data_IF_205264716081
#
_entry.id   IF_205264716081
#
_cell.length_a   1.000
_cell.length_b   1.000
_cell.length_c   1.000
_cell.angle_alpha   90.00
_cell.angle_beta   90.00
_cell.angle_gamma   90.00
#
_symmetry.space_group_name_H-M   'P 1'
#
loop_
_entity.id
_entity.type
_entity.pdbx_description
1 polymer ?
#
# COMPACT_ATOMS: atom_id res chain seq x y z
N UNK A 1 32.93 17.08 -0.39
CA UNK A 1 32.08 16.40 1.04
C UNK A 1 30.77 16.02 0.73
N UNK A 2 29.86 17.29 0.52
CA UNK A 2 28.50 17.06 -0.03
C UNK A 2 28.40 15.74 -0.94
N UNK A 3 28.86 15.61 -2.00
CA UNK A 3 28.24 15.16 -3.19
C UNK A 3 28.67 13.26 -3.15
N UNK A 4 29.73 13.16 -1.80
CA UNK A 4 29.80 11.40 -1.53
C UNK A 4 28.81 10.89 -0.70
N UNK A 5 28.37 11.87 0.27
CA UNK A 5 27.07 12.00 1.24
C UNK A 5 25.86 11.26 0.47
N UNK A 6 25.64 12.62 -0.75
CA UNK A 6 24.29 12.51 -1.39
C UNK A 6 24.30 11.07 -2.24
N UNK A 7 25.26 10.89 -2.78
CA UNK A 7 25.83 9.23 -3.10
C UNK A 7 25.69 8.39 -2.63
N UNK A 8 25.91 8.10 -1.63
CA UNK A 8 25.69 7.18 -0.02
C UNK A 8 24.10 7.12 0.35
N UNK A 9 23.27 8.13 0.45
CA UNK A 9 22.02 8.28 0.27
C UNK A 9 21.32 7.94 -0.82
N UNK A 10 21.54 7.86 -2.01
CA UNK A 10 20.75 7.26 -3.26
C UNK A 10 20.88 6.33 -3.05
N UNK A 11 22.19 5.24 -2.80
CA UNK A 11 22.53 4.21 -2.90
C UNK A 11 21.68 3.27 -1.38
N UNK A 12 21.28 3.78 -0.23
CA UNK A 12 20.65 3.38 0.35
C UNK A 12 19.58 3.36 0.47
N UNK A 13 18.79 4.33 -0.66
CA UNK A 13 17.01 4.67 -0.95
C UNK A 13 17.00 3.56 -2.07
N UNK A 14 17.62 3.80 -3.14
CA UNK A 14 17.66 2.61 -4.18
C UNK A 14 17.30 1.17 -3.84
N UNK A 15 18.31 1.29 -2.93
CA UNK A 15 18.20 -0.43 -2.01
C UNK A 15 17.45 -0.79 -1.24
N UNK A 16 16.33 -0.03 -0.96
CA UNK A 16 15.16 -0.07 -0.01
C UNK A 16 13.88 -0.33 -0.58
N UNK A 17 13.18 -0.32 -2.01
CA UNK A 17 12.50 -0.08 -2.52
C UNK A 17 12.05 -1.06 -3.65
N UNK A 18 12.90 -1.92 -3.35
CA UNK A 18 12.50 -3.63 -3.73
C UNK A 18 12.86 -4.59 -2.82
N UNK A 19 11.68 -5.27 -2.81
CA UNK A 19 11.93 -6.87 -1.67
C UNK A 19 12.38 -7.61 -2.81
N UNK A 20 14.19 -7.33 -2.20
CA UNK A 20 14.94 -8.41 -3.07
C UNK A 20 15.08 -9.64 -1.85
N UNK A 21 13.93 -10.71 -2.33
CA UNK A 21 14.09 -12.07 -2.17
C UNK A 21 15.61 -12.40 -2.66
N UNK A 22 16.35 -12.10 -1.61
CA UNK A 22 17.81 -12.36 -1.65
C UNK A 22 17.73 -13.94 -1.75
N UNK A 23 17.92 -14.36 -3.23
CA UNK A 23 17.67 -15.74 -3.52
C UNK A 23 19.54 -16.26 -2.77
N UNK A 24 18.49 -16.79 -1.28
CA UNK A 24 19.86 -17.24 -0.36
C UNK A 24 19.86 -19.21 -0.54
N UNK A 25 20.78 -19.31 -1.60
CA UNK A 25 21.06 -20.85 -2.00
C UNK A 25 21.08 -21.45 -0.58
N UNK A 26 19.99 -21.87 -0.35
CA UNK A 26 20.13 -22.66 0.95
C UNK A 26 18.52 -23.93 0.83
N UNK A 27 18.68 -24.50 -0.03
CA UNK A 27 17.95 -25.78 0.31
C UNK A 27 18.38 -26.75 1.48
N UNK A 28 17.63 -26.23 2.68
CA UNK A 28 17.73 -27.02 3.53
C UNK A 28 16.73 -27.09 4.35
N UNK A 29 15.46 -27.39 3.82
CA UNK A 29 13.84 -27.99 4.00
C UNK A 29 13.69 -28.44 5.40
N UNK A 30 14.89 -28.74 6.37
CA UNK A 30 15.27 -29.81 7.62
C UNK A 30 15.43 -28.48 8.58
N UNK A 31 15.98 -27.26 8.61
CA UNK A 31 16.63 -26.83 9.74
C UNK A 31 16.19 -25.50 9.76
N UNK A 32 15.15 -25.19 10.45
CA UNK A 32 14.40 -24.22 10.99
C UNK A 32 15.13 -23.46 11.37
N UNK A 33 15.80 -21.95 10.65
CA UNK A 33 16.63 -21.32 10.61
C UNK A 33 16.16 -20.26 11.23
N UNK A 34 16.55 -19.99 12.54
CA UNK A 34 16.36 -19.30 14.12
C UNK A 34 16.12 -17.99 13.66
N UNK A 35 17.03 -17.61 12.95
CA UNK A 35 16.50 -15.80 12.20
C UNK A 35 15.50 -16.14 11.76
N UNK A 36 14.60 -16.83 11.31
CA UNK A 36 13.06 -16.99 10.18
C UNK A 36 12.12 -16.89 11.83
N UNK A 37 12.57 -17.91 12.59
CA UNK A 37 11.62 -17.89 13.78
C UNK A 37 11.94 -16.55 14.36
N UNK A 38 12.57 -15.88 14.62
CA UNK A 38 12.52 -14.51 15.53
C UNK A 38 12.10 -13.71 14.61
N UNK A 39 12.38 -13.61 13.16
CA UNK A 39 11.52 -12.73 12.27
C UNK A 39 9.84 -12.71 12.28
N UNK A 40 9.53 -14.28 11.88
CA UNK A 40 7.99 -14.12 12.53
C UNK A 40 7.16 -14.05 13.52
N UNK A 41 8.22 -14.55 14.75
CA UNK A 41 7.40 -13.81 15.86
C UNK A 41 7.53 -11.96 16.27
N UNK A 42 8.58 -11.51 15.63
CA UNK A 42 8.34 -10.23 15.74
C UNK A 42 7.56 -9.25 14.47
N UNK A 43 6.81 -10.14 14.10
CA UNK A 43 5.09 -9.70 13.33
C UNK A 43 4.31 -9.51 13.94
N UNK A 44 3.96 -8.23 14.20
CA UNK A 44 2.55 -7.75 15.00
C UNK A 44 1.41 -8.69 14.85
N UNK A 45 0.94 -9.15 13.54
CA UNK A 45 -0.07 -10.31 13.09
C UNK A 45 0.15 -11.55 13.82
N UNK A 46 1.29 -11.77 13.74
CA UNK A 46 1.45 -13.14 14.18
C UNK A 46 1.41 -13.50 16.10
N UNK A 47 2.28 -12.16 16.55
CA UNK A 47 2.19 -11.78 17.99
C UNK A 47 0.59 -11.63 18.40
N UNK A 48 -0.07 -11.04 17.70
CA UNK A 48 -1.74 -10.79 18.26
C UNK A 48 -2.68 -12.15 18.07
N UNK A 49 -2.35 -12.77 17.35
CA UNK A 49 -2.92 -14.27 16.59
C UNK A 49 -2.47 -15.14 17.74
N UNK A 50 -1.29 -15.18 18.19
CA UNK A 50 -0.72 -16.02 18.89
C UNK A 50 -0.89 -15.94 20.88
N UNK A 51 -1.51 -14.48 20.62
CA UNK A 51 -1.98 -13.98 22.00
C UNK A 51 -3.29 -14.82 22.12
N UNK A 52 -4.06 -14.47 21.16
CA UNK A 52 -5.67 -15.31 20.90
C UNK A 52 -5.95 -16.56 21.41
N UNK A 53 -4.84 -17.10 20.73
CA UNK A 53 -4.95 -18.86 20.25
C UNK A 53 -3.84 -19.33 21.73
N UNK A 54 -3.54 -18.45 22.50
CA UNK A 54 -2.43 -18.77 24.17
C UNK A 54 -4.00 -18.72 24.89
N UNK A 55 -5.10 -17.48 24.75
CA UNK A 55 -5.94 -17.68 25.42
C UNK A 55 -6.84 -18.52 24.97
N UNK A 56 -7.07 -18.99 24.41
CA UNK A 56 -8.04 -20.37 23.97
C UNK A 56 -7.73 -21.46 24.28
N UNK A 57 -6.11 -21.81 24.36
CA UNK A 57 -5.31 -23.07 24.82
C UNK A 57 -5.61 -22.37 26.83
N UNK A 58 -5.49 -21.67 27.51
CA UNK A 58 -5.72 -21.66 28.69
C UNK A 58 -6.83 -22.09 29.56
N UNK A 59 -8.06 -21.17 28.59
CA UNK A 59 -9.37 -22.14 28.51
C UNK A 59 -9.42 -23.40 28.66
N UNK A 60 -9.02 -24.09 27.35
CA UNK A 60 -8.92 -25.47 27.78
C UNK A 60 -8.02 -26.52 28.44
N UNK A 61 -7.41 -25.57 28.51
CA UNK A 61 -5.84 -26.52 29.80
C UNK A 61 -7.09 -25.96 31.57
N UNK A 62 -7.23 -25.28 31.67
CA UNK A 62 -8.32 -24.95 33.22
C UNK A 62 -9.23 -25.93 32.74
N UNK A 63 -10.27 -25.81 31.65
CA UNK A 63 -11.12 -26.80 31.84
C UNK A 63 -11.32 -28.70 31.92
N UNK A 64 -10.18 -28.69 31.48
CA UNK A 64 -9.61 -29.90 31.52
C UNK A 64 -9.21 -30.65 33.02
N UNK A 65 -8.27 -29.37 33.26
CA UNK A 65 -7.79 -29.77 35.01
C UNK A 65 -8.90 -29.68 36.27
N UNK A 66 -10.12 -28.93 36.04
CA UNK A 66 -11.19 -28.75 36.32
C UNK A 66 -12.20 -30.59 36.44
N UNK A 67 -11.79 -31.15 35.13
CA UNK A 67 -12.74 -32.16 35.23
C UNK A 67 -11.76 -33.29 35.83
N UNK A 68 -9.98 -33.20 35.84
CA UNK A 68 -9.71 -34.81 36.65
C UNK A 68 -9.65 -33.75 38.03
N UNK A 69 -10.26 -32.91 38.60
CA UNK A 69 -10.00 -32.53 39.84
C UNK A 69 -11.71 -33.11 40.76
N UNK A 70 -12.41 -33.98 39.32
CA UNK A 70 -13.73 -33.96 39.74
C UNK A 70 -14.92 -33.23 39.90
N UNK A 71 -14.46 -32.08 39.92
CA UNK A 71 -15.48 -30.68 40.03
C UNK A 71 -16.61 -30.51 38.93
N UNK A 72 -16.54 -31.19 37.82
CA UNK A 72 -17.37 -31.12 36.52
C UNK A 72 -17.74 -32.43 36.09
N UNK A 73 -18.65 -33.27 35.62
CA UNK A 73 -18.82 -34.61 35.14
C UNK A 73 -18.43 -34.63 33.84
N UNK A 74 -17.65 -35.29 33.19
CA UNK A 74 -16.78 -35.57 32.09
C UNK A 74 -18.13 -35.89 30.93
N UNK A 75 -19.55 -36.29 31.42
CA UNK A 75 -20.33 -36.98 31.07
C UNK A 75 -20.83 -35.37 30.33
N UNK A 76 -20.89 -34.27 30.51
CA UNK A 76 -22.05 -33.25 30.14
C UNK A 76 -21.27 -32.97 28.54
N UNK A 77 -20.37 -32.78 28.22
CA UNK A 77 -19.42 -32.61 27.27
C UNK A 77 -19.62 -33.53 26.37
N UNK A 78 -19.48 -35.06 26.47
CA UNK A 78 -19.55 -35.93 25.18
C UNK A 78 -20.74 -35.85 24.64
N UNK A 79 -22.32 -35.56 25.38
CA UNK A 79 -23.38 -35.82 24.88
C UNK A 79 -23.41 -34.42 23.86
N UNK A 80 -22.90 -33.51 23.76
CA UNK A 80 -23.34 -32.59 22.69
C UNK A 80 -22.49 -32.19 21.57
N UNK A 81 -21.23 -32.49 21.74
CA UNK A 81 -20.52 -32.01 20.41
C UNK A 81 -19.73 -33.31 20.01
N UNK A 82 -20.02 -34.20 18.74
CA UNK A 82 -19.69 -34.88 18.18
C UNK A 82 -18.69 -34.81 17.25
N UNK A 83 -17.19 -35.41 16.94
CA UNK A 83 -16.30 -35.16 16.47
C UNK A 83 -16.39 -35.03 14.98
N UNK A 84 -17.39 -35.81 14.25
CA UNK A 84 -17.43 -35.37 12.97
C UNK A 84 -17.94 -33.83 12.33
N UNK A 85 -18.54 -33.53 13.46
CA UNK A 85 -19.81 -32.02 13.22
C UNK A 85 -18.56 -31.16 13.50
N UNK A 86 -17.54 -31.32 14.15
CA UNK A 86 -16.72 -30.13 14.63
C UNK A 86 -15.44 -30.52 13.11
N UNK A 87 -15.03 -31.31 12.69
CA UNK A 87 -14.06 -31.80 11.50
C UNK A 87 -15.12 -31.34 10.56
N UNK A 88 -16.08 -30.98 10.33
CA UNK A 88 -17.05 -30.51 9.32
C UNK A 88 -16.99 -28.95 9.21
N UNK A 89 -17.12 -28.33 10.40
CA UNK A 89 -16.69 -27.16 10.86
C UNK A 89 -15.45 -26.35 10.54
N UNK A 90 -14.72 -27.45 10.77
CA UNK A 90 -13.16 -26.84 10.36
C UNK A 90 -12.95 -27.12 9.02
N UNK A 91 -13.50 -27.44 8.25
CA UNK A 91 -13.64 -28.12 6.78
C UNK A 91 -14.12 -26.50 6.10
N UNK A 92 -15.33 -26.05 6.77
CA UNK A 92 -15.71 -25.03 6.39
C UNK A 92 -15.47 -23.88 6.45
N UNK A 93 -14.73 -23.58 7.96
CA UNK A 93 -13.93 -22.53 8.70
C UNK A 93 -13.05 -22.36 7.32
N UNK A 94 -12.36 -23.62 7.67
CA UNK A 94 -10.75 -23.38 6.45
C UNK A 94 -11.15 -22.79 5.02
N UNK A 95 -12.01 -23.14 4.21
CA UNK A 95 -12.22 -22.93 2.92
C UNK A 95 -13.13 -21.22 2.79
N UNK A 96 -13.67 -21.31 4.48
CA UNK A 96 -13.89 -19.99 3.91
C UNK A 96 -12.63 -18.62 4.14
N UNK A 97 -11.70 -19.26 4.86
CA UNK A 97 -9.96 -18.33 5.62
C UNK A 97 -9.55 -18.24 4.09
N UNK A 98 -9.57 -19.45 3.18
CA UNK A 98 -8.85 -19.54 1.92
C UNK A 98 -9.45 -18.39 0.87
N UNK A 99 -10.93 -18.40 0.76
CA UNK A 99 -11.48 -17.71 0.13
C UNK A 99 -11.48 -15.63 0.46
N UNK A 100 -11.21 -15.71 1.98
CA UNK A 100 -11.05 -14.38 2.19
C UNK A 100 -9.28 -14.14 1.96
N UNK A 101 -8.59 -14.73 2.24
CA UNK A 101 -7.13 -14.58 1.82
C UNK A 101 -7.05 -13.98 0.51
N UNK A 102 -7.68 -15.01 -0.38
CA UNK A 102 -7.46 -15.09 -1.85
C UNK A 102 -7.86 -13.71 -2.18
N UNK A 103 -9.24 -13.29 -1.80
CA UNK A 103 -9.63 -12.08 -2.50
C UNK A 103 -8.70 -10.84 -1.88
N UNK A 104 -8.11 -10.48 -0.45
CA UNK A 104 -7.46 -9.61 -0.06
C UNK A 104 -6.02 -9.67 -0.55
N UNK A 105 -5.28 -10.69 -1.21
CA UNK A 105 -4.13 -10.99 -1.97
C UNK A 105 -4.54 -10.71 -3.63
N UNK A 106 -5.41 -10.77 -3.97
CA UNK A 106 -6.09 -9.96 -5.14
C UNK A 106 -6.15 -8.56 -5.25
N UNK A 107 -7.08 -8.09 -4.37
CA UNK A 107 -6.89 -6.78 -4.24
C UNK A 107 -5.37 -6.24 -3.60
N UNK A 108 -4.60 -6.96 -2.96
CA UNK A 108 -3.42 -5.90 -2.80
C UNK A 108 -2.11 -6.03 -3.83
N UNK A 109 -2.28 -7.00 -4.89
CA UNK A 109 -1.62 -7.40 -5.89
C UNK A 109 -1.87 -6.63 -6.94
N UNK A 110 -3.65 -6.00 -7.47
CA UNK A 110 -3.68 -5.32 -8.64
C UNK A 110 -3.87 -3.79 -8.27
N UNK A 111 -3.91 -3.83 -6.71
CA UNK A 111 -3.75 -2.04 -6.19
C UNK A 111 -2.22 -2.00 -7.05
N UNK A 112 -1.09 -2.65 -6.24
CA UNK A 112 -0.25 -2.61 -6.02
C UNK A 112 0.74 -2.50 -8.03
N UNK A 113 -0.30 -2.84 -8.40
CA UNK A 113 0.16 -2.89 -9.77
C UNK A 113 -0.48 -1.59 -10.72
N UNK A 114 -1.52 -1.57 -10.27
CA UNK A 114 -1.67 0.12 -10.17
C UNK A 114 -0.70 1.30 -9.81
N UNK A 115 -0.69 0.99 -8.58
CA UNK A 115 0.34 2.35 -8.08
C UNK A 115 1.68 2.52 -9.04
N UNK A 116 2.37 1.55 -9.41
CA UNK A 116 3.82 0.71 -10.39
C UNK A 116 3.74 1.17 -10.92
N UNK A 117 2.32 1.05 -12.16
CA UNK A 117 1.85 1.66 -13.80
C UNK A 117 1.75 2.98 -13.16
N UNK A 118 1.27 3.46 -12.46
CA UNK A 118 1.13 4.93 -12.37
C UNK A 118 2.50 5.50 -12.24
N UNK A 119 3.52 5.04 -11.15
CA UNK A 119 4.53 5.42 -11.49
C UNK A 119 5.52 5.62 -12.58
N UNK A 120 5.46 4.29 -13.06
CA UNK A 120 5.79 4.05 -14.59
C UNK A 120 5.50 5.11 -15.69
N UNK A 121 4.11 5.65 -15.41
CA UNK A 121 4.28 6.39 -16.66
C UNK A 121 4.38 8.12 -16.08
N UNK A 122 4.47 7.92 -15.22
CA UNK A 122 4.89 9.42 -14.72
C UNK A 122 6.42 9.69 -15.04
N UNK A 123 7.10 8.82 -14.90
CA UNK A 123 8.33 8.57 -15.52
C UNK A 123 8.59 8.54 -16.88
N UNK A 124 7.45 7.97 -17.55
CA UNK A 124 8.07 7.97 -19.16
C UNK A 124 7.49 9.43 -19.66
N UNK A 125 6.27 10.21 -18.72
CA UNK A 125 6.11 11.49 -19.42
C UNK A 125 7.75 12.35 -18.57
N UNK A 126 8.29 12.49 -17.70
CA UNK A 126 8.88 13.24 -17.45
C UNK A 126 10.65 12.88 -18.59
N UNK A 127 10.91 11.83 -18.93
CA UNK A 127 12.23 11.98 -19.75
C UNK A 127 11.54 11.96 -20.81
N UNK A 128 10.27 11.77 -21.51
CA UNK A 128 10.03 12.39 -22.94
C UNK A 128 9.80 13.85 -22.94
N UNK A 129 9.79 14.48 -21.73
CA UNK A 129 9.32 16.15 -22.18
C UNK A 129 10.66 16.79 -22.11
N UNK A 130 11.65 16.13 -20.91
CA UNK A 130 12.98 16.47 -20.48
C UNK A 130 13.45 16.42 -22.04
N UNK A 131 13.40 14.78 -22.99
CA UNK A 131 14.28 14.75 -24.15
C UNK A 131 13.75 16.10 -25.08
N UNK A 132 12.17 16.26 -25.52
CA UNK A 132 11.68 17.07 -26.06
C UNK A 132 12.98 18.65 -25.95
N UNK A 133 12.79 18.65 -25.01
CA UNK A 133 13.63 20.46 -24.95
C UNK A 133 14.88 20.36 -25.68
N UNK A 134 15.71 19.13 -26.08
CA UNK A 134 16.53 18.88 -27.23
C UNK A 134 16.37 19.80 -28.22
N UNK A 135 15.00 19.81 -28.94
CA UNK A 135 15.29 20.61 -30.25
C UNK A 135 14.52 21.90 -29.93
N UNK A 136 14.65 22.86 -28.44
CA UNK A 136 14.13 23.73 -28.27
C UNK A 136 14.50 24.99 -29.11
N UNK A 137 14.22 25.88 -28.90
CA UNK A 137 14.47 27.05 -29.77
C UNK A 137 15.02 28.28 -28.82
N UNK A 138 14.20 28.05 -27.56
CA UNK A 138 13.86 28.99 -26.66
C UNK A 138 15.61 29.56 -25.76
N UNK A 139 15.50 30.41 -24.82
CA UNK A 139 16.66 30.43 -24.38
C UNK A 139 17.07 29.63 -23.37
N UNK A 140 18.32 29.23 -23.00
CA UNK A 140 18.69 28.12 -21.89
C UNK A 140 18.27 28.02 -20.04
N UNK A 141 17.95 29.57 -19.73
CA UNK A 141 17.89 29.76 -18.52
C UNK A 141 16.24 29.31 -18.28
N UNK A 142 15.56 29.96 -19.42
CA UNK A 142 13.79 29.10 -19.70
C UNK A 142 13.79 27.66 -19.71
N UNK A 143 14.43 27.16 -20.63
CA UNK A 143 14.84 25.50 -20.80
C UNK A 143 15.14 24.95 -19.16
N UNK A 144 16.09 25.57 -18.86
CA UNK A 144 16.50 24.56 -17.40
C UNK A 144 15.65 25.58 -16.12
N UNK A 145 14.58 26.22 -15.82
CA UNK A 145 13.22 26.56 -15.18
C UNK A 145 12.03 25.53 -15.67
N UNK A 146 11.79 25.35 -16.60
CA UNK A 146 10.93 24.29 -17.21
C UNK A 146 11.29 23.00 -16.86
N UNK A 147 12.51 22.76 -16.75
CA UNK A 147 12.74 21.49 -16.25
C UNK A 147 13.09 20.97 -15.36
N UNK A 148 13.18 22.19 -14.46
CA UNK A 148 12.89 21.86 -12.78
C UNK A 148 11.82 22.10 -12.37
N UNK A 149 10.86 22.97 -12.74
CA UNK A 149 9.43 22.95 -12.58
C UNK A 149 8.67 22.23 -12.83
N UNK A 150 8.95 21.13 -14.23
CA UNK A 150 8.22 20.16 -14.20
C UNK A 150 8.39 19.28 -13.41
N UNK A 151 9.71 18.50 -13.00
CA UNK A 151 10.22 17.70 -11.89
C UNK A 151 9.67 18.11 -10.71
N UNK A 152 9.52 19.25 -10.43
CA UNK A 152 8.96 19.14 -8.71
C UNK A 152 7.30 18.76 -8.90
N UNK A 153 6.71 19.89 -9.95
CA UNK A 153 5.30 19.48 -10.53
C UNK A 153 5.08 17.64 -10.28
N UNK A 154 5.70 17.10 -11.14
CA UNK A 154 5.35 15.47 -11.37
C UNK A 154 5.96 15.01 -9.73
N UNK A 155 6.72 15.79 -9.18
CA UNK A 155 7.15 14.75 -7.39
C UNK A 155 6.09 15.17 -6.65
N UNK A 156 5.51 16.44 -6.83
CA UNK A 156 4.45 17.02 -5.70
C UNK A 156 3.01 16.06 -6.27
N UNK A 157 2.47 15.74 -7.67
CA UNK A 157 1.63 15.12 -7.67
C UNK A 157 1.87 14.21 -7.49
N UNK A 158 2.82 13.15 -7.57
CA UNK A 158 3.21 11.51 -7.12
C UNK A 158 3.00 11.27 -5.39
N UNK A 159 4.09 12.88 -4.88
CA UNK A 159 3.34 12.61 -3.61
C UNK A 159 2.15 13.02 -2.59
N UNK A 160 1.03 13.74 -3.06
CA UNK A 160 0.06 14.36 -3.01
C UNK A 160 -1.06 12.72 -3.47
N UNK A 161 -0.73 12.18 -4.81
CA UNK A 161 -1.81 10.61 -4.93
C UNK A 161 -1.27 9.97 -3.78
N UNK A 162 -0.08 9.77 -3.64
CA UNK A 162 -0.12 8.26 -2.52
C UNK A 162 -0.30 8.77 -1.11
N UNK A 163 -0.18 10.11 -0.46
CA UNK A 163 -0.66 10.31 0.24
C UNK A 163 -2.15 10.33 0.43
N UNK A 164 -3.05 10.46 -0.60
CA UNK A 164 -4.58 10.13 -0.79
C UNK A 164 -4.87 8.68 -0.48
N UNK A 165 -3.99 7.97 -1.53
CA UNK A 165 -4.57 6.80 -1.38
C UNK A 165 -3.70 5.60 0.20
N UNK A 166 -2.67 6.28 0.50
CA UNK A 166 -2.23 5.90 1.80
C UNK A 166 -3.65 6.00 2.91
N UNK A 167 -4.49 6.86 2.71
CA UNK A 167 -5.87 7.41 3.39
C UNK A 167 -5.52 7.02 5.07
N UNK A 168 -4.53 8.63 5.51
CA UNK A 168 -4.54 8.99 6.85
C UNK A 168 -6.24 9.48 7.45
N UNK A 169 -6.05 8.59 8.75
CA UNK A 169 -7.02 9.12 9.69
C UNK A 169 -7.27 10.87 9.65
N UNK A 170 -8.22 11.36 10.30
CA UNK A 170 -8.82 12.41 9.93
C UNK A 170 -7.84 13.90 10.16
N UNK A 171 -6.60 13.65 10.78
CA UNK A 171 -5.52 14.92 11.23
C UNK A 171 -5.22 14.89 9.82
N UNK A 172 -5.15 14.23 8.41
CA UNK A 172 -4.04 14.05 8.13
C UNK A 172 -3.18 15.12 6.98
N UNK A 173 -3.68 16.39 7.55
CA UNK A 173 -2.95 17.69 6.97
C UNK A 173 -1.11 17.61 6.98
N UNK A 174 -0.79 16.69 7.82
CA UNK A 174 0.74 16.70 7.97
C UNK A 174 1.26 15.41 6.99
N UNK A 175 0.37 14.84 6.12
CA UNK A 175 1.32 13.01 5.86
C UNK A 175 1.59 13.48 4.30
N UNK A 176 0.89 14.41 3.51
CA UNK A 176 1.94 14.36 2.20
C UNK A 176 3.48 15.13 2.16
N UNK A 177 3.07 16.05 3.27
CA UNK A 177 4.91 16.46 3.67
C UNK A 177 5.66 15.64 4.35
N UNK A 178 5.12 14.18 4.82
CA UNK A 178 6.18 13.32 5.19
C UNK A 178 6.59 12.63 3.93
N UNK A 179 5.84 13.01 2.79
CA UNK A 179 6.88 12.41 1.46
C UNK A 179 8.60 13.20 1.18
N UNK A 180 8.89 13.05 1.33
CA UNK A 180 10.57 14.00 0.66
C UNK A 180 10.65 14.39 -0.73
N UNK A 181 10.04 16.32 -0.50
CA UNK A 181 9.52 16.80 -1.65
C UNK A 181 11.22 17.39 -2.35
N UNK A 182 10.85 17.56 -3.13
CA UNK A 182 11.78 17.82 -4.52
C UNK A 182 11.41 19.58 -4.13
N UNK A 183 12.10 20.51 -3.35
CA UNK A 183 12.18 21.83 -3.45
C UNK A 183 11.07 22.65 -3.64
N UNK A 184 9.83 22.01 -2.78
CA UNK A 184 8.66 23.20 -1.77
C UNK A 184 8.74 24.95 -2.40
N UNK A 185 9.43 25.16 -1.68
CA UNK A 185 9.88 26.70 -1.59
C UNK A 185 10.19 27.59 -2.72
N UNK A 186 10.20 26.95 -3.90
CA UNK A 186 10.11 27.39 -5.28
C UNK A 186 9.08 27.85 -5.78
N UNK A 187 7.96 26.92 -5.50
CA UNK A 187 6.93 26.99 -5.91
C UNK A 187 6.30 29.01 -5.40
N UNK A 188 5.15 29.37 -6.52
CA UNK A 188 4.86 30.47 -5.79
C UNK A 188 3.83 30.85 -4.78
N UNK A 189 3.95 31.31 -3.97
CA UNK A 189 3.35 31.94 -2.17
C UNK A 189 1.42 31.93 -2.95
N UNK A 190 1.28 32.47 -3.40
CA UNK A 190 -0.04 31.80 -3.91
C UNK A 190 -0.34 30.70 -4.24
N UNK A 191 0.57 29.31 -4.90
CA UNK A 191 0.16 28.14 -5.16
C UNK A 191 -0.08 27.71 -3.96
N UNK A 192 1.29 27.97 -3.04
CA UNK A 192 1.15 27.70 -1.65
C UNK A 192 0.07 27.77 -0.71
N UNK A 193 -0.68 29.51 -0.53
CA UNK A 193 -1.87 29.76 -0.42
C UNK A 193 -2.78 28.82 -0.41
N UNK A 194 -3.25 28.75 -2.15
CA UNK A 194 -4.25 27.53 -2.84
C UNK A 194 -3.93 25.98 -1.84
N UNK A 195 -3.11 25.51 -2.22
CA UNK A 195 -2.41 24.26 -1.11
C UNK A 195 -3.07 24.26 0.37
N UNK A 196 -2.69 25.49 1.04
CA UNK A 196 -3.59 25.47 2.33
C UNK A 196 -4.77 25.85 2.55
N UNK A 197 -5.64 27.12 1.66
CA UNK A 197 -6.61 27.60 1.93
C UNK A 197 -7.54 26.11 1.48
N UNK A 198 -7.36 25.20 0.74
CA UNK A 198 -8.23 23.58 0.63
C UNK A 198 -8.22 22.87 1.44
N UNK A 199 -9.21 22.64 2.21
CA UNK A 199 -9.12 21.66 3.34
C UNK A 199 -8.92 20.34 3.08
N UNK A 200 -9.92 19.97 1.96
CA UNK A 200 -9.79 18.82 1.05
C UNK A 200 -9.03 18.26 0.28
N UNK A 201 -7.85 17.68 0.68
CA UNK A 201 -6.78 16.91 0.21
C UNK A 201 -7.34 15.79 -1.14
N UNK A 202 -8.55 15.39 -0.38
CA UNK A 202 -9.26 14.89 -1.88
C UNK A 202 -9.14 15.32 -3.64
N UNK A 203 -8.90 16.48 -3.65
CA UNK A 203 -8.75 17.19 -4.87
C UNK A 203 -7.85 17.37 -5.36
N UNK A 204 -6.92 17.28 -4.40
CA UNK A 204 -5.42 18.19 -4.33
C UNK A 204 -4.73 17.92 -5.68
N UNK A 205 -4.75 16.26 -5.83
CA UNK A 205 -4.44 15.49 -6.99
C UNK A 205 -4.89 15.79 -7.81
N UNK A 206 -5.94 16.29 -8.20
CA UNK A 206 -6.65 16.89 -9.50
C UNK A 206 -5.72 18.32 -10.37
N UNK A 207 -5.98 19.07 -8.79
CA UNK A 207 -5.65 20.71 -8.71
C UNK A 207 -3.78 20.57 -9.56
N UNK A 208 -3.12 19.59 -9.06
CA UNK A 208 -1.51 19.62 -9.62
C UNK A 208 -1.69 19.08 -10.78
N UNK A 209 -2.22 18.13 -10.95
CA UNK A 209 -2.07 17.90 -12.38
C UNK A 209 -2.74 18.77 -13.37
N UNK A 210 -3.63 19.56 -13.04
CA UNK A 210 -4.47 20.76 -13.92
C UNK A 210 -3.27 21.69 -14.08
N UNK A 211 -1.83 22.15 -13.07
CA UNK A 211 -0.93 22.92 -13.30
C UNK A 211 0.23 22.28 -14.38
N UNK A 212 0.14 21.17 -13.72
CA UNK A 212 1.18 20.29 -14.59
C UNK A 212 0.62 20.56 -16.35
N UNK A 213 -0.56 20.27 -16.72
CA UNK A 213 -1.29 20.19 -17.63
C UNK A 213 -1.04 21.36 -18.53
N UNK A 214 -1.25 23.11 -17.60
CA UNK A 214 -1.11 24.24 -17.89
C UNK A 214 0.81 24.35 -18.25
N UNK A 215 1.73 24.10 -17.32
CA UNK A 215 2.89 24.48 -17.60
C UNK A 215 3.23 23.81 -18.90
N UNK A 216 2.60 22.26 -19.46
CA UNK A 216 3.21 21.91 -20.46
C UNK A 216 3.04 22.91 -21.85
N UNK A 217 1.27 23.37 -22.04
CA UNK A 217 0.68 23.85 -22.84
C UNK A 217 1.84 25.16 -22.60
N UNK A 218 1.46 26.07 -21.50
CA UNK A 218 2.48 27.45 -21.98
C UNK A 218 3.63 27.28 -22.85
N UNK A 219 4.56 26.13 -22.51
CA UNK A 219 5.86 26.04 -22.89
C UNK A 219 5.63 25.36 -24.24
N UNK A 220 4.18 24.87 -25.00
CA UNK A 220 4.67 25.02 -26.32
C UNK A 220 4.50 26.32 -26.90
N UNK A 221 3.41 27.21 -26.89
CA UNK A 221 3.11 28.79 -26.91
C UNK A 221 4.60 29.18 -27.13
N UNK A 222 5.65 29.13 -25.95
CA UNK A 222 6.75 29.83 -25.67
C UNK A 222 7.69 29.25 -26.28
N UNK A 223 7.68 28.15 -27.61
CA UNK A 223 8.50 27.69 -28.19
C UNK A 223 9.67 26.97 -27.35
N UNK A 224 9.64 26.85 -26.18
CA UNK A 224 10.37 25.21 -25.50
C UNK A 224 10.43 24.15 -25.71
N UNK A 225 8.80 23.70 -26.08
CA UNK A 225 8.25 22.39 -26.96
C UNK A 225 7.92 22.60 -27.84
N UNK A 226 9.31 22.95 -29.57
CA UNK A 226 8.73 22.96 -30.34
C UNK A 226 8.54 21.68 -31.23
N UNK A 227 8.25 20.79 -31.00
CA UNK A 227 8.08 19.41 -31.45
C UNK A 227 6.70 18.82 -32.05
N UNK A 228 6.72 18.73 -33.70
CA UNK A 228 5.42 17.83 -34.27
C UNK A 228 4.34 17.52 -33.02
N UNK A 229 3.33 18.32 -33.26
CA UNK A 229 2.16 17.65 -32.36
C UNK A 229 1.78 16.08 -32.68
N UNK A 230 1.97 15.29 -33.45
CA UNK A 230 1.80 13.77 -33.07
C UNK A 230 2.50 12.98 -31.72
N UNK A 231 3.79 13.66 -31.66
CA UNK A 231 5.01 13.02 -30.55
C UNK A 231 4.55 13.69 -29.48
N UNK A 232 4.37 15.33 -29.32
CA UNK A 232 3.56 15.51 -28.10
C UNK A 232 2.20 14.88 -27.39
N UNK A 233 1.85 14.39 -28.40
CA UNK A 233 -0.09 14.18 -28.04
C UNK A 233 0.42 12.43 -26.69
N UNK A 234 1.48 12.08 -27.76
CA UNK A 234 2.05 11.06 -27.12
C UNK A 234 2.59 11.38 -24.74
N UNK A 235 2.86 12.45 -24.56
CA UNK A 235 3.39 13.23 -23.71
C UNK A 235 1.61 13.45 -22.73
N UNK A 236 0.84 13.55 -23.24
CA UNK A 236 -0.80 14.23 -22.82
C UNK A 236 -1.47 12.42 -22.65
N UNK A 237 -0.86 11.83 -23.02
CA UNK A 237 -1.32 10.15 -22.79
C UNK A 237 -0.87 9.49 -21.98
N UNK A 238 0.73 10.02 -22.18
CA UNK A 238 1.25 8.89 -20.83
C UNK A 238 0.40 9.96 -19.48
N UNK A 239 0.53 10.80 -19.29
CA UNK A 239 -0.17 12.04 -18.07
C UNK A 239 -1.70 11.06 -17.80
N UNK A 240 -2.45 11.32 -19.23
CA UNK A 240 -4.06 10.64 -18.61
C UNK A 240 -3.64 9.05 -18.20
N UNK A 241 -3.40 8.03 -18.79
CA UNK A 241 -3.01 7.10 -18.47
C UNK A 241 -2.57 6.74 -16.75
N UNK A 242 -1.73 7.63 -16.51
CA UNK A 242 -0.92 7.84 -14.92
C UNK A 242 -2.24 8.71 -13.94
N UNK A 243 -2.79 8.99 -14.65
CA UNK A 243 -4.25 9.88 -13.56
C UNK A 243 -5.49 8.66 -13.65
N UNK A 244 -5.86 7.82 -14.89
CA UNK A 244 -6.57 6.41 -14.91
C UNK A 244 -5.91 5.69 -13.80
N UNK A 245 -4.80 5.27 -13.67
CA UNK A 245 -4.46 4.40 -12.22
C UNK A 245 -4.40 4.62 -11.24
N UNK A 246 -4.50 6.06 -10.95
CA UNK A 246 -4.92 6.82 -9.74
C UNK A 246 -6.64 6.35 -9.48
N UNK A 247 -6.78 6.78 -10.67
CA UNK A 247 -8.35 6.66 -10.37
C UNK A 247 -8.68 5.27 -9.77
N UNK A 248 -8.13 4.46 -10.71
CA UNK A 248 -8.37 3.03 -10.64
C UNK A 248 -7.83 2.49 -9.08
N UNK A 249 -6.74 2.98 -8.73
CA UNK A 249 -5.99 2.51 -7.70
C UNK A 249 -6.73 2.55 -6.61
N UNK A 250 -7.82 4.25 -6.52
CA UNK A 250 -8.39 4.92 -5.25
C UNK A 250 -9.68 3.71 -5.06
N UNK A 251 -9.81 2.86 -6.28
CA UNK A 251 -11.09 2.19 -5.67
C UNK A 251 -11.18 1.35 -4.86
N UNK A 252 -9.48 1.03 -4.76
CA UNK A 252 -9.08 -0.26 -3.36
C UNK A 252 -8.93 0.82 -2.19
N UNK A 253 -8.68 1.62 -2.25
CA UNK A 253 -8.56 2.44 -0.69
C UNK A 253 -10.39 2.74 -0.33
N UNK A 254 -11.18 3.29 -1.21
CA UNK A 254 -12.22 4.16 -1.06
C UNK A 254 -13.54 2.96 -0.73
N UNK A 255 -13.51 1.57 -1.73
CA UNK A 255 -14.29 0.46 -1.49
C UNK A 255 -14.15 -0.79 -0.35
N UNK A 256 -14.73 -0.56 0.75
CA UNK A 256 -14.31 -1.48 1.83
C UNK A 256 -15.10 -3.27 1.44
N UNK A 257 -14.26 -3.89 1.81
CA UNK A 257 -14.78 -5.46 1.39
C UNK A 257 -16.34 -5.52 1.58
N UNK A 258 -17.11 -6.13 1.02
CA UNK A 258 -18.88 -6.34 1.67
C UNK A 258 -18.65 -6.66 2.78
N UNK A 259 -19.81 -5.97 3.49
CA UNK A 259 -20.16 -5.81 5.09
C UNK A 259 -20.10 -7.32 5.35
N UNK A 260 -21.66 -8.05 4.84
CA UNK A 260 -22.01 -9.54 5.00
C UNK A 260 -21.01 -10.40 5.14
N UNK A 261 -19.94 -10.49 4.13
CA UNK A 261 -18.89 -11.70 4.33
C UNK A 261 -18.07 -11.41 5.46
N UNK A 262 -17.66 -9.80 5.52
CA UNK A 262 -16.88 -9.72 6.87
C UNK A 262 -17.24 -9.96 8.25
N UNK A 263 -18.60 -10.02 8.12
CA UNK A 263 -19.13 -10.79 9.52
C UNK A 263 -19.69 -11.53 9.13
N UNK A 264 -19.68 -12.38 8.66
CA UNK A 264 -19.75 -13.88 8.58
C UNK A 264 -18.69 -14.75 8.84
N UNK A 265 -17.55 -13.92 8.35
CA UNK A 265 -15.84 -15.22 8.57
C UNK A 265 -15.61 -14.59 10.38
N UNK A 266 -16.34 -13.13 10.63
CA UNK A 266 -15.83 -13.12 12.25
C UNK A 266 -16.83 -13.43 12.94
N UNK A 267 -17.96 -14.48 12.36
CA UNK A 267 -18.91 -15.22 13.57
C UNK A 267 -18.31 -16.93 13.44
N UNK A 268 -18.07 -17.03 12.22
CA UNK A 268 -17.46 -18.30 12.32
C UNK A 268 -15.85 -18.46 13.24
N UNK A 269 -15.13 -17.27 13.04
CA UNK A 269 -13.96 -17.50 13.69
C UNK A 269 -14.19 -17.50 15.25
N UNK A 270 -15.00 -16.54 15.55
CA UNK A 270 -15.41 -16.04 16.93
C UNK A 270 -16.28 -17.79 17.52
N UNK A 271 -16.90 -18.69 17.13
CA UNK A 271 -17.49 -19.35 17.15
C UNK A 271 -16.20 -20.55 17.16
N UNK A 272 -15.15 -20.71 16.53
CA UNK A 272 -14.57 -21.24 16.68
C UNK A 272 -13.80 -20.91 17.60
N UNK A 273 -12.92 -20.07 18.27
CA UNK A 273 -12.46 -19.08 19.33
C UNK A 273 -13.06 -19.91 20.41
N UNK A 274 -14.40 -19.87 21.17
CA UNK A 274 -15.23 -20.75 21.91
C UNK A 274 -15.22 -22.25 21.94
N UNK A 275 -15.49 -22.86 20.75
CA UNK A 275 -15.74 -24.36 20.34
C UNK A 275 -14.58 -25.18 20.82
N UNK A 276 -13.58 -24.85 19.78
CA UNK A 276 -12.04 -25.61 20.47
C UNK A 276 -11.22 -25.65 21.49
N UNK A 277 -11.69 -25.00 23.04
CA UNK A 277 -11.51 -25.14 24.02
C UNK A 277 -12.44 -26.26 24.72
N UNK A 278 -13.61 -26.41 24.11
CA UNK A 278 -14.46 -27.09 24.72
C UNK A 278 -14.14 -28.65 24.43
N UNK A 279 -14.17 -29.02 22.81
CA UNK A 279 -13.91 -30.09 22.15
C UNK A 279 -12.62 -30.24 22.58
N UNK A 280 -11.18 -29.70 22.78
CA UNK A 280 -10.11 -30.37 23.17
C UNK A 280 -9.76 -30.60 24.73
N UNK A 281 -10.86 -30.21 25.15
CA UNK A 281 -11.16 -30.64 26.91
C UNK A 281 -11.72 -31.95 27.13
N UNK A 282 -12.38 -31.88 26.12
CA UNK A 282 -12.78 -33.97 26.33
C UNK A 282 -11.58 -35.03 25.95
#
# INVERSE_FOLDING_TARGET
>A
ASLARRRAHLQIVVSALMIRYRKRKCFCCLGVNWKMFRNIARMKCFQLSFIVASASALVGMCLKLLQVLTVIPGTFVEDHVTSNGYTSFLWFLGTLLVFRTSHSYGRFWEATSLVHGMMGHWWDLTHVVIAFTRHSQADGERIRLFKHTLVRLVSLLNAVILADLEGGDEDGSQQALHFELLDIEAFDNAALSHIELSPQLREMPLLVFQWLNNLIVDEISTGVLNIPAPLLTRTFQAMNCAMLSYQEAKKYADTPFPFPYAVAIELVMSTHFLLTPVVVSL
#
